data_IF_688470782632
#
_entry.id   IF_688470782632
#
_cell.length_a   1.000
_cell.length_b   1.000
_cell.length_c   1.000
_cell.angle_alpha   90.00
_cell.angle_beta   90.00
_cell.angle_gamma   90.00
#
_symmetry.space_group_name_H-M   'P 1'
#
loop_
_entity.id
_entity.type
_entity.pdbx_description
1 polymer ?
#
# COMPACT_ATOMS: atom_id res chain seq x y z
N UNK A 1 -7.03 -24.91 10.17
CA UNK A 1 -7.96 -26.37 9.59
C UNK A 1 -7.50 -26.73 8.20
N UNK A 2 -6.53 -26.45 6.97
CA UNK A 2 -6.00 -27.06 6.16
C UNK A 2 -4.46 -27.49 6.36
N UNK A 3 -4.05 -26.89 7.47
CA UNK A 3 -2.49 -27.48 7.85
C UNK A 3 -2.86 -28.75 8.51
N UNK A 4 -4.28 -29.38 9.83
CA UNK A 4 -4.49 -30.07 10.52
C UNK A 4 -5.04 -31.47 9.56
N UNK A 5 -5.38 -31.11 7.83
CA UNK A 5 -5.77 -31.73 6.58
C UNK A 5 -3.90 -32.11 5.97
N UNK A 6 -3.05 -31.47 6.12
CA UNK A 6 -2.32 -31.89 5.46
C UNK A 6 -2.46 -31.46 3.89
N UNK A 7 -3.13 -30.32 3.69
CA UNK A 7 -3.36 -30.41 2.13
C UNK A 7 -2.18 -29.72 1.32
N UNK A 8 -1.92 -29.94 -0.19
CA UNK A 8 -0.73 -29.54 -0.71
C UNK A 8 -1.32 -28.32 -1.72
N UNK A 9 -0.86 -27.53 -2.25
CA UNK A 9 -1.13 -27.01 -3.44
C UNK A 9 -2.18 -26.07 -2.87
N UNK A 10 -1.86 -25.77 -1.95
CA UNK A 10 -2.96 -24.43 -1.57
C UNK A 10 -3.71 -23.37 -2.00
N UNK A 11 -4.90 -22.93 -2.15
CA UNK A 11 -4.68 -21.63 -2.73
C UNK A 11 -6.07 -21.31 -1.99
N UNK A 12 -6.27 -19.54 -1.66
CA UNK A 12 -7.52 -19.28 -1.35
C UNK A 12 -8.31 -19.26 -2.13
N UNK A 13 -9.71 -20.40 -2.35
CA UNK A 13 -10.93 -20.25 -3.11
C UNK A 13 -11.38 -19.52 -3.97
N UNK A 14 -11.90 -18.58 -2.69
CA UNK A 14 -12.41 -17.17 -3.59
C UNK A 14 -11.66 -15.87 -2.50
N UNK A 15 -10.88 -15.16 -3.48
CA UNK A 15 -9.87 -13.87 -2.97
C UNK A 15 -11.00 -12.85 -2.90
N UNK A 16 -10.90 -12.33 -1.76
CA UNK A 16 -11.79 -10.95 -1.43
C UNK A 16 -11.04 -9.80 -2.15
N UNK A 17 -12.39 -8.94 -3.01
CA UNK A 17 -11.96 -7.50 -3.51
C UNK A 17 -11.62 -6.34 -2.02
N UNK A 18 -11.80 -5.06 -2.82
CA UNK A 18 -11.62 -3.78 -1.60
C UNK A 18 -11.08 -3.88 -0.44
N UNK A 19 -10.06 -5.09 -0.30
CA UNK A 19 -8.83 -5.23 0.62
C UNK A 19 -7.62 -4.53 0.69
N UNK A 20 -7.25 -3.87 -0.77
CA UNK A 20 -6.33 -3.10 -1.07
C UNK A 20 -6.60 -1.49 -1.80
N UNK A 21 -5.75 -0.87 -1.49
CA UNK A 21 -5.27 0.48 -1.68
C UNK A 21 -4.30 0.96 -2.10
N UNK A 22 -4.61 2.01 -2.68
CA UNK A 22 -3.63 3.10 -3.76
C UNK A 22 -3.21 4.34 -2.87
N UNK A 23 -1.95 4.56 -2.15
CA UNK A 23 -1.72 5.72 -1.64
C UNK A 23 -0.52 6.73 -3.03
N UNK A 24 -1.00 7.66 -3.10
CA UNK A 24 -0.67 9.11 -4.16
C UNK A 24 -0.44 9.55 -3.37
N UNK A 25 1.25 10.16 -3.39
CA UNK A 25 1.34 11.38 -2.81
C UNK A 25 2.69 11.96 -3.35
N UNK A 26 2.63 13.61 -3.27
CA UNK A 26 3.73 14.89 -4.00
C UNK A 26 4.76 15.09 -2.94
N UNK A 27 5.76 14.33 -3.37
CA UNK A 27 7.36 14.87 -3.07
C UNK A 27 8.48 15.27 -3.13
N UNK A 28 8.79 16.93 -2.55
CA UNK A 28 10.00 17.14 -3.21
C UNK A 28 11.20 16.55 -3.61
N UNK A 29 11.82 16.48 -4.87
CA UNK A 29 12.70 15.61 -5.16
C UNK A 29 13.89 15.34 -4.15
N UNK A 30 13.96 15.94 -3.13
CA UNK A 30 15.27 16.06 -1.83
C UNK A 30 15.00 15.22 -1.18
N UNK A 31 13.39 14.54 -1.04
CA UNK A 31 12.93 13.61 0.38
C UNK A 31 12.38 12.77 -0.28
N UNK A 32 12.29 11.98 -1.52
CA UNK A 32 11.59 11.08 -2.16
C UNK A 32 12.16 9.86 -1.86
N UNK A 33 13.65 9.50 -1.19
CA UNK A 33 14.00 8.33 -0.89
C UNK A 33 13.77 7.99 0.74
N UNK A 34 13.74 9.09 1.49
CA UNK A 34 13.41 9.04 2.80
C UNK A 34 11.69 8.84 2.95
N UNK A 35 10.97 9.29 2.40
CA UNK A 35 9.28 9.34 2.41
C UNK A 35 9.14 7.86 1.62
N UNK A 36 9.73 7.40 0.83
CA UNK A 36 9.42 6.21 0.12
C UNK A 36 9.56 5.05 0.54
N UNK A 37 11.03 5.59 1.80
CA UNK A 37 11.51 4.14 2.75
C UNK A 37 10.02 4.03 4.15
N UNK A 38 10.26 5.52 4.53
CA UNK A 38 8.97 4.91 5.64
C UNK A 38 7.59 4.92 5.09
N UNK A 39 7.24 4.98 3.82
CA UNK A 39 6.41 3.78 3.33
C UNK A 39 5.92 2.39 3.46
N UNK A 40 7.66 1.87 3.13
CA UNK A 40 7.97 0.13 2.64
C UNK A 40 7.69 0.47 3.91
N UNK A 41 8.90 0.68 5.37
CA UNK A 41 8.84 0.35 6.43
C UNK A 41 7.53 0.20 7.10
N UNK A 42 6.61 0.91 6.79
CA UNK A 42 5.36 0.80 7.45
C UNK A 42 4.11 -0.27 6.61
N UNK A 43 4.48 -1.30 5.98
CA UNK A 43 4.33 -1.93 5.27
C UNK A 43 3.31 -1.82 4.18
N UNK A 44 3.71 -1.09 2.91
CA UNK A 44 3.04 -0.70 1.83
C UNK A 44 4.02 -1.46 0.67
N UNK A 45 3.75 -0.94 -0.40
CA UNK A 45 4.38 -1.88 -1.53
C UNK A 45 5.05 -3.36 -1.66
N UNK A 46 4.41 -4.45 -1.30
CA UNK A 46 3.93 -5.26 -0.71
C UNK A 46 3.33 -6.32 -2.33
N UNK A 47 3.49 -7.15 -3.15
CA UNK A 47 2.92 -7.45 -4.63
C UNK A 47 3.98 -8.92 -4.82
N UNK A 48 3.15 -9.82 -4.71
CA UNK A 48 3.50 -11.20 -4.26
C UNK A 48 4.86 -11.49 -4.03
N UNK A 49 5.78 -11.96 -4.36
CA UNK A 49 6.89 -12.37 -3.65
C UNK A 49 7.85 -10.80 -3.71
N UNK A 50 7.17 -9.56 -4.00
CA UNK A 50 8.46 -8.59 -4.16
C UNK A 50 7.75 -7.59 -3.36
N UNK A 51 8.53 -7.14 -2.87
CA UNK A 51 8.74 -5.78 -1.72
C UNK A 51 9.02 -4.40 -2.21
N UNK A 52 8.28 -3.50 -1.73
CA UNK A 52 9.17 -2.07 -1.81
C UNK A 52 8.79 -1.78 -3.88
N UNK A 53 7.81 -2.22 -3.84
CA UNK A 53 7.02 -1.80 -5.17
C UNK A 53 6.50 -0.58 -4.86
N UNK A 54 7.04 0.84 -6.36
CA UNK A 54 6.23 1.81 -5.79
C UNK A 54 6.87 2.32 -7.52
N UNK A 55 5.24 2.93 -7.68
CA UNK A 55 5.69 3.32 -9.34
C UNK A 55 6.11 5.05 -9.41
N UNK A 56 7.13 5.99 -9.34
CA UNK A 56 7.32 7.16 -9.34
C UNK A 56 7.42 8.03 -10.39
N UNK A 57 6.68 9.07 -10.33
CA UNK A 57 6.76 9.91 -11.94
C UNK A 57 7.42 11.36 -11.68
N UNK A 58 7.96 11.79 -12.23
CA UNK A 58 8.61 13.04 -12.11
C UNK A 58 7.85 14.48 -12.52
N UNK A 59 7.38 15.65 -11.63
CA UNK A 59 6.88 16.46 -12.43
C UNK A 59 7.07 17.63 -11.40
N UNK A 60 6.33 18.60 -11.51
CA UNK A 60 6.24 20.01 -10.31
C UNK A 60 4.94 19.74 -10.03
N UNK A 61 5.01 20.15 -8.64
CA UNK A 61 4.09 20.94 -7.63
C UNK A 61 3.72 22.94 -8.10
N UNK A 62 2.65 23.04 -7.61
CA UNK A 62 2.83 24.59 -7.70
C UNK A 62 1.65 24.62 -6.52
N UNK A 63 1.95 25.36 -5.59
CA UNK A 63 1.38 26.52 -4.58
C UNK A 63 1.71 27.65 -3.84
N UNK A 64 0.40 28.25 -3.17
CA UNK A 64 1.13 29.29 -2.51
C UNK A 64 0.72 29.76 -1.35
N UNK A 65 1.64 29.90 -0.41
CA UNK A 65 1.52 30.05 1.10
C UNK A 65 0.65 31.31 1.87
N UNK A 66 -0.19 31.11 2.27
CA UNK A 66 -1.03 32.09 2.75
C UNK A 66 -0.96 32.27 4.09
N UNK A 67 -1.15 33.89 4.45
CA UNK A 67 -1.26 34.09 5.85
C UNK A 67 -1.92 33.06 6.87
N UNK A 68 -0.72 32.97 7.86
CA UNK A 68 -0.54 31.74 9.27
C UNK A 68 -0.23 30.69 8.57
N UNK A 69 0.79 30.57 7.42
CA UNK A 69 1.18 28.92 6.87
C UNK A 69 2.71 29.43 7.55
N UNK A 70 3.27 27.76 7.75
CA UNK A 70 4.77 28.05 7.84
C UNK A 70 5.52 26.98 7.01
N UNK A 71 5.95 27.67 5.51
CA UNK A 71 6.18 26.74 4.63
C UNK A 71 7.53 26.26 4.49
N UNK A 72 8.24 24.99 4.68
CA UNK A 72 9.28 24.67 4.30
C UNK A 72 9.77 24.95 3.40
N UNK A 73 9.07 25.06 2.49
CA UNK A 73 9.74 25.79 1.39
C UNK A 73 9.26 26.88 0.72
N UNK A 74 9.77 28.34 -0.27
CA UNK A 74 8.47 29.37 -0.31
C UNK A 74 8.81 30.63 0.47
N UNK A 75 7.77 31.23 0.10
CA UNK A 75 7.46 32.85 0.71
C UNK A 75 6.03 33.17 0.60
N UNK A 76 5.39 33.39 1.87
CA UNK A 76 4.07 33.98 2.38
C UNK A 76 3.40 34.83 1.18
N UNK A 77 2.47 34.33 0.20
CA UNK A 77 2.24 35.61 -0.69
C UNK A 77 2.20 35.24 -1.64
N UNK A 78 3.79 34.42 -2.37
CA UNK A 78 4.26 34.21 -3.70
C UNK A 78 3.64 32.93 -4.25
N UNK A 79 3.40 32.28 -5.64
CA UNK A 79 3.48 31.64 -6.02
C UNK A 79 4.58 30.71 -6.10
N UNK A 80 4.92 29.23 -5.72
CA UNK A 80 6.44 28.06 -5.99
C UNK A 80 5.89 27.85 -7.04
N UNK A 81 6.69 26.92 -7.55
CA UNK A 81 7.01 25.82 -8.16
C UNK A 81 8.08 24.94 -7.99
N UNK A 82 7.81 24.03 -7.28
CA UNK A 82 8.87 22.82 -6.70
C UNK A 82 9.06 21.41 -7.76
N UNK A 83 10.05 21.12 -8.18
CA UNK A 83 10.03 19.87 -8.40
C UNK A 83 9.75 18.85 -7.50
N UNK A 84 8.71 17.97 -7.90
CA UNK A 84 8.38 16.98 -6.96
C UNK A 84 8.19 15.62 -7.79
N UNK A 85 8.11 14.09 -7.01
CA UNK A 85 7.79 13.14 -7.34
C UNK A 85 6.45 12.71 -6.77
N UNK A 86 5.52 12.23 -7.37
CA UNK A 86 4.30 11.34 -7.48
C UNK A 86 5.35 10.07 -7.13
N UNK A 87 4.73 9.49 -5.98
CA UNK A 87 4.94 8.29 -5.76
C UNK A 87 3.59 7.53 -5.40
N UNK A 88 3.27 6.37 -6.29
CA UNK A 88 2.14 5.60 -5.97
C UNK A 88 2.70 4.48 -5.65
N UNK A 89 1.64 3.55 -4.28
CA UNK A 89 2.31 2.67 -4.05
C UNK A 89 0.91 1.93 -3.22
N UNK A 90 0.89 0.71 -3.91
CA UNK A 90 -0.31 -0.74 -3.03
C UNK A 90 -0.14 -0.73 -1.43
N UNK A 91 -1.19 -1.14 -1.18
CA UNK A 91 -0.79 -1.83 0.40
C UNK A 91 -2.35 -2.25 0.95
N UNK A 92 -2.39 -3.02 1.85
CA UNK A 92 -3.37 -3.62 2.81
C UNK A 92 -4.24 -2.59 3.37
N UNK A 93 -5.80 -2.28 2.78
CA UNK A 93 -6.28 -1.37 3.81
C UNK A 93 -6.29 -1.35 5.38
N UNK A 94 -6.02 -2.38 5.94
CA UNK A 94 -5.42 -2.22 7.38
C UNK A 94 -4.76 -1.89 7.65
N UNK A 95 -3.81 -1.74 7.02
CA UNK A 95 -2.58 -1.34 7.49
C UNK A 95 -2.11 0.57 6.88
N UNK A 96 -3.40 1.26 6.87
CA UNK A 96 -3.77 2.30 6.28
C UNK A 96 -3.09 3.49 7.52
N UNK A 97 -3.61 3.63 8.72
CA UNK A 97 -3.06 4.02 9.28
C UNK A 97 -2.19 4.73 9.54
N UNK A 98 -1.09 3.05 9.50
CA UNK A 98 0.26 3.09 9.84
C UNK A 98 0.75 3.92 8.65
N UNK A 99 0.60 3.82 7.40
CA UNK A 99 1.39 3.69 6.32
C UNK A 99 1.15 5.32 6.05
N UNK A 100 -0.09 5.38 6.32
CA UNK A 100 -0.30 7.56 6.41
C UNK A 100 0.55 8.13 7.67
N UNK A 101 0.67 7.65 9.02
CA UNK A 101 1.48 8.20 10.05
C UNK A 101 3.24 8.54 9.59
N UNK A 102 3.62 7.09 9.27
CA UNK A 102 4.62 6.99 8.77
C UNK A 102 5.19 7.95 7.80
N UNK A 103 4.40 8.23 6.29
CA UNK A 103 4.77 9.23 5.18
C UNK A 103 4.72 10.88 6.01
N UNK A 104 3.30 10.84 6.41
CA UNK A 104 3.15 12.32 6.88
C UNK A 104 4.66 12.55 8.16
N UNK A 105 4.99 11.80 9.01
CA UNK A 105 6.30 12.09 9.38
C UNK A 105 7.62 12.24 8.94
N UNK A 106 7.52 11.69 7.93
CA UNK A 106 8.76 12.13 7.31
C UNK A 106 8.89 12.70 6.17
N UNK A 107 7.80 13.76 5.49
CA UNK A 107 7.16 14.34 4.71
C UNK A 107 7.85 15.81 5.23
N UNK A 108 8.59 16.38 4.16
CA UNK A 108 9.21 17.80 4.88
C UNK A 108 7.79 19.19 5.09
N UNK A 109 6.78 18.93 4.55
CA UNK A 109 5.65 19.57 4.79
C UNK A 109 4.67 19.48 5.71
N UNK A 110 4.23 20.69 5.56
CA UNK A 110 3.05 20.68 7.14
C UNK A 110 1.80 20.23 6.66
N UNK A 111 1.31 20.65 5.26
CA UNK A 111 0.50 19.91 4.47
C UNK A 111 0.58 19.46 3.39
N UNK A 112 0.39 18.11 4.14
CA UNK A 112 0.82 17.10 2.33
C UNK A 112 -0.41 16.95 1.50
N UNK A 113 0.11 17.08 0.30
CA UNK A 113 -0.66 16.46 -0.58
C UNK A 113 -0.90 15.01 -1.16
N UNK A 114 -2.24 14.34 -0.96
CA UNK A 114 -2.13 13.15 -0.50
C UNK A 114 -3.02 12.03 -1.12
N UNK A 115 -3.24 11.39 -2.13
CA UNK A 115 -4.91 10.80 -2.19
C UNK A 115 -4.87 8.81 -1.55
N UNK A 116 -5.84 8.76 -0.75
CA UNK A 116 -5.82 7.28 -0.91
C UNK A 116 -7.15 6.89 -1.53
N UNK A 117 -6.59 5.56 -2.63
CA UNK A 117 -8.08 5.36 -3.44
C UNK A 117 -8.15 3.58 -3.24
N UNK A 118 -9.28 3.29 -2.72
CA UNK A 118 -9.71 1.80 -2.74
C UNK A 118 -9.62 1.59 -4.45
N UNK A 119 -9.41 -0.14 -4.45
CA UNK A 119 -8.98 -0.70 -5.61
C UNK A 119 -9.74 -1.91 -5.46
N UNK A 120 -10.53 -2.25 -6.38
CA UNK A 120 -11.63 -3.70 -6.79
C UNK A 120 -10.35 -5.06 -7.12
N UNK A 121 -9.04 -5.04 -7.10
CA UNK A 121 -8.21 -5.85 -7.19
C UNK A 121 -8.68 -6.85 -6.04
N UNK A 122 -8.29 -8.25 -6.57
CA UNK A 122 -8.56 -9.09 -5.41
C UNK A 122 -7.47 -9.46 -4.45
N UNK A 123 -7.52 -9.89 -3.26
CA UNK A 123 -6.41 -9.70 -2.67
C UNK A 123 -6.25 -11.31 -2.08
N UNK A 124 -5.60 -11.90 -2.95
CA UNK A 124 -5.26 -13.16 -3.34
C UNK A 124 -4.46 -13.76 -1.98
N UNK A 125 -4.19 -13.59 -0.77
CA UNK A 125 -3.29 -14.09 0.04
C UNK A 125 -5.15 -13.76 1.03
N UNK A 126 -6.29 -13.42 1.00
CA UNK A 126 -7.49 -12.89 1.65
C UNK A 126 -8.70 -13.86 1.07
N UNK A 127 -9.18 -14.33 1.75
CA UNK A 127 -10.37 -14.76 0.55
C UNK A 127 -11.43 -15.75 1.87
N UNK A 128 -12.51 -16.49 1.11
CA UNK A 128 -13.54 -17.49 1.59
C UNK A 128 -12.81 -19.24 1.37
N UNK A 129 -12.18 -19.63 2.40
CA UNK A 129 -12.24 -20.73 2.01
C UNK A 129 -10.73 -20.90 1.08
N UNK A 130 -10.16 -21.98 1.66
CA UNK A 130 -9.33 -22.72 1.23
C UNK A 130 -9.29 -24.00 0.15
N UNK A 131 -8.61 -24.15 -0.88
CA UNK A 131 -8.12 -25.31 -1.54
C UNK A 131 -6.99 -25.77 -2.03
N UNK A 132 -7.30 -27.11 -1.70
CA UNK A 132 -6.16 -28.28 -1.46
C UNK A 132 -5.97 -29.15 -2.27
N UNK A 133 -5.00 -30.45 -2.39
CA UNK A 133 -5.09 -31.76 -3.06
C UNK A 133 -4.87 -32.38 -1.71
N UNK A 134 -5.26 -33.41 -1.36
CA UNK A 134 -5.00 -34.45 -0.48
C UNK A 134 -3.53 -35.13 -0.50
N UNK A 135 -2.69 -35.48 -0.32
CA UNK A 135 -1.15 -35.78 -0.54
C UNK A 135 -1.66 -37.68 -1.22
N UNK A 136 -2.70 -38.34 -0.54
CA UNK A 136 -3.13 -39.48 -0.82
C UNK A 136 -4.81 -39.30 -1.40
N UNK A 137 -5.25 -39.59 -2.58
CA UNK A 137 -6.80 -39.49 -3.03
C UNK A 137 -7.62 -40.60 -1.95
N UNK A 138 -8.55 -39.80 -1.17
CA UNK A 138 -9.31 -41.05 -0.48
C UNK A 138 -11.09 -40.38 -0.61
N UNK A 139 -11.96 -41.58 -0.60
CA UNK A 139 -13.33 -41.81 -1.11
C UNK A 139 -13.97 -40.49 0.18
N UNK A 140 -15.13 -39.93 -0.44
CA UNK A 140 -15.77 -39.00 0.38
C UNK A 140 -16.46 -39.60 1.51
N UNK A 141 -17.05 -40.40 2.16
CA UNK A 141 -17.09 -40.70 3.66
C UNK A 141 -15.90 -41.38 4.25
N UNK A 142 -15.23 -41.47 3.43
CA UNK A 142 -13.64 -41.61 4.26
C UNK A 142 -12.91 -40.50 5.06
N UNK A 143 -13.13 -39.37 3.55
CA UNK A 143 -12.90 -37.93 4.54
C UNK A 143 -13.31 -37.55 5.29
N UNK A 144 -15.08 -37.47 5.72
CA UNK A 144 -16.11 -37.06 6.25
C UNK A 144 -15.79 -37.49 7.89
N UNK A 145 -14.90 -38.94 7.89
CA UNK A 145 -15.15 -39.55 9.46
C UNK A 145 -13.44 -38.86 9.39
N UNK A 146 -12.71 -38.19 8.82
CA UNK A 146 -11.38 -38.26 8.89
C UNK A 146 -11.48 -37.09 10.02
#
# INVERSE_FOLDING_TARGET
MADMLNLNSQAVLRPKTGLLKKLVVYVPRTHVEEVRQAIFDAGAGAIGDYDQCSYNTAGYGTFRPLEGANPAIGTVGDQERVEETKIEVIFPAQSERKILVSMLSAHPYEEVAYQVVGLDNPFLYVGSGIIGNLENPMDEMEFLAY
#
